data_IF_006636003421
#
_entry.id   IF_006636003421
#
_cell.length_a   1.000
_cell.length_b   1.000
_cell.length_c   1.000
_cell.angle_alpha   90.00
_cell.angle_beta   90.00
_cell.angle_gamma   90.00
#
_symmetry.space_group_name_H-M   'P 1'
#
loop_
_entity.id
_entity.type
_entity.pdbx_description
1 polymer ?
#
# COMPACT_ATOMS: atom_id res chain seq x y z
N UNK A 1 11.47 33.31 2.48
CA UNK A 1 10.75 31.82 2.14
C UNK A 1 9.38 32.12 2.26
N UNK A 2 8.33 32.31 1.19
CA UNK A 2 6.92 31.73 1.60
C UNK A 2 6.48 30.57 1.85
N UNK A 3 6.18 30.36 2.96
CA UNK A 3 5.44 28.97 3.62
C UNK A 3 4.33 28.92 2.71
N UNK A 4 4.67 27.68 1.77
CA UNK A 4 3.56 27.02 0.79
C UNK A 4 2.99 26.04 1.25
N UNK A 5 1.80 26.62 2.28
CA UNK A 5 0.29 25.84 2.68
C UNK A 5 -0.35 24.81 2.72
N UNK A 6 -0.30 24.92 0.97
CA UNK A 6 -1.22 24.37 0.05
C UNK A 6 -0.84 23.06 -0.34
N UNK A 7 -1.91 22.18 0.27
CA UNK A 7 -2.03 21.02 0.36
C UNK A 7 -1.87 20.24 -1.23
N UNK A 8 -2.04 21.11 -2.33
CA UNK A 8 -2.20 21.06 -3.90
C UNK A 8 -0.83 20.92 -3.77
N UNK A 9 -0.07 21.89 -3.77
CA UNK A 9 1.33 22.17 -3.79
C UNK A 9 1.90 20.86 -3.72
N UNK A 10 1.89 20.70 -2.56
CA UNK A 10 2.66 19.40 -1.63
C UNK A 10 2.35 18.00 -2.46
N UNK A 11 1.00 17.62 -3.09
CA UNK A 11 0.56 16.55 -3.89
C UNK A 11 0.82 16.66 -5.21
N UNK A 12 1.39 17.96 -5.91
CA UNK A 12 1.81 18.26 -7.04
C UNK A 12 3.31 17.88 -7.11
N UNK A 13 4.12 18.00 -6.32
CA UNK A 13 5.62 18.10 -6.04
C UNK A 13 5.99 16.72 -5.57
N UNK A 14 5.01 16.07 -5.06
CA UNK A 14 6.04 14.66 -4.35
C UNK A 14 6.04 13.62 -5.15
N UNK A 15 5.42 13.00 -6.62
CA UNK A 15 5.50 12.54 -7.63
C UNK A 15 6.29 13.31 -8.66
N UNK A 16 6.92 14.46 -8.54
CA UNK A 16 7.28 15.12 -9.83
C UNK A 16 8.54 14.66 -10.59
N UNK A 17 8.51 14.15 -11.21
CA UNK A 17 9.89 13.73 -11.89
C UNK A 17 11.34 14.36 -11.92
N UNK A 18 12.16 13.70 -11.27
CA UNK A 18 13.37 14.19 -11.29
C UNK A 18 13.71 14.98 -9.86
N UNK A 19 12.78 15.04 -9.33
CA UNK A 19 12.91 15.81 -7.95
C UNK A 19 13.56 15.02 -6.99
N UNK A 20 14.14 15.85 -5.57
CA UNK A 20 14.65 15.26 -4.60
C UNK A 20 13.22 14.37 -3.77
N UNK A 21 12.43 15.09 -3.69
CA UNK A 21 10.83 14.51 -3.34
C UNK A 21 10.04 13.24 -3.85
N UNK A 22 10.45 13.48 -5.32
CA UNK A 22 9.69 11.87 -5.77
C UNK A 22 11.05 11.04 -5.70
N UNK A 23 12.51 11.22 -5.64
CA UNK A 23 13.10 10.15 -5.01
C UNK A 23 12.88 9.96 -3.89
N UNK A 24 12.51 10.50 -3.03
CA UNK A 24 12.25 9.89 -1.61
C UNK A 24 10.95 8.91 -1.37
N UNK A 25 10.19 9.53 -2.31
CA UNK A 25 8.89 8.81 -2.22
C UNK A 25 9.22 7.38 -2.97
N UNK A 26 10.01 7.16 -3.35
CA UNK A 26 10.05 5.90 -4.43
C UNK A 26 11.18 5.66 -3.25
N UNK A 27 12.23 5.63 -2.93
CA UNK A 27 12.88 5.06 -1.78
C UNK A 27 11.92 4.52 -0.58
N UNK A 28 11.11 5.07 -0.33
CA UNK A 28 10.09 5.11 0.75
C UNK A 28 9.29 3.80 0.34
N UNK A 29 8.82 4.16 -0.96
CA UNK A 29 8.07 2.92 -1.61
C UNK A 29 8.93 1.85 -1.67
N UNK A 30 10.09 1.45 -2.29
CA UNK A 30 10.82 0.68 -2.32
C UNK A 30 11.51 -0.36 -0.95
N UNK A 31 11.73 0.66 0.30
CA UNK A 31 11.78 -0.04 1.61
C UNK A 31 10.63 -0.95 2.23
N UNK A 32 9.88 0.17 1.78
CA UNK A 32 8.20 -1.04 2.35
C UNK A 32 7.85 -2.09 1.44
N UNK A 33 8.16 -2.55 0.77
CA UNK A 33 7.73 -3.10 -0.30
C UNK A 33 8.99 -4.33 -0.05
N UNK A 34 10.00 -4.09 0.34
CA UNK A 34 11.06 -4.88 0.54
C UNK A 34 11.10 -5.76 1.93
N UNK A 35 10.42 -4.74 3.40
CA UNK A 35 10.38 -5.10 4.16
C UNK A 35 9.16 -5.80 4.39
N UNK A 36 8.05 -5.67 3.75
CA UNK A 36 6.35 -6.80 3.87
C UNK A 36 7.50 -8.24 3.01
N UNK A 37 8.01 -7.93 2.05
CA UNK A 37 8.94 -9.16 1.16
C UNK A 37 9.69 -10.06 2.06
N UNK A 38 10.59 -9.36 2.65
CA UNK A 38 10.99 -9.88 3.91
C UNK A 38 10.69 -10.90 5.14
N UNK A 39 9.38 -9.62 5.63
CA UNK A 39 8.63 -10.34 6.86
C UNK A 39 7.93 -11.46 6.24
N UNK A 40 7.44 -11.78 5.16
CA UNK A 40 6.29 -13.24 4.77
C UNK A 40 7.45 -14.28 4.36
N UNK A 41 8.75 -13.56 3.61
CA UNK A 41 9.46 -14.79 3.49
C UNK A 41 9.67 -15.39 4.58
N UNK A 42 10.46 -14.83 5.20
CA UNK A 42 10.53 -15.49 6.77
C UNK A 42 9.47 -16.26 7.83
N UNK A 43 8.10 -15.58 7.51
CA UNK A 43 7.29 -16.24 8.05
C UNK A 43 7.06 -17.40 7.49
N UNK A 44 6.83 -17.81 5.98
CA UNK A 44 7.27 -18.75 5.40
C UNK A 44 8.02 -19.81 5.67
N UNK A 45 9.45 -19.67 5.97
CA UNK A 45 10.59 -20.20 6.21
C UNK A 45 10.53 -21.06 7.47
N UNK A 46 9.26 -20.12 8.26
CA UNK A 46 9.56 -20.74 9.71
C UNK A 46 7.87 -21.54 10.03
N UNK A 47 7.80 -22.05 8.84
CA UNK A 47 6.61 -22.52 8.48
C UNK A 47 4.94 -21.68 9.26
N UNK A 48 5.12 -20.45 9.54
CA UNK A 48 4.08 -20.13 9.88
C UNK A 48 3.22 -19.34 8.60
N UNK A 49 1.93 -18.93 8.92
CA UNK A 49 1.05 -18.72 8.00
C UNK A 49 0.80 -16.99 7.97
N UNK A 50 1.26 -16.53 6.67
CA UNK A 50 1.81 -14.99 6.77
C UNK A 50 0.03 -14.73 6.64
N UNK A 51 -0.36 -13.46 7.04
CA UNK A 51 -1.59 -12.34 6.70
C UNK A 51 -2.15 -11.81 5.65
N UNK A 52 -1.00 -12.82 4.92
CA UNK A 52 -1.57 -12.30 3.19
C UNK A 52 -0.56 -13.40 2.64
N UNK A 53 -0.99 -13.74 1.24
CA UNK A 53 -0.08 -14.64 0.85
C UNK A 53 0.24 -14.98 -0.47
N UNK A 54 1.62 -14.51 -1.18
CA UNK A 54 1.84 -14.32 -2.54
C UNK A 54 1.41 -15.34 -2.87
N UNK A 55 1.01 -15.18 -4.57
CA UNK A 55 1.41 -16.43 -5.24
C UNK A 55 2.65 -17.20 -5.47
N UNK A 56 2.57 -18.19 -5.27
CA UNK A 56 4.08 -19.08 -5.09
C UNK A 56 4.51 -18.66 -4.48
N UNK A 57 4.18 -18.41 -3.09
CA UNK A 57 5.08 -17.75 -1.89
C UNK A 57 6.27 -16.55 -1.88
N UNK A 58 6.34 -15.68 -3.20
CA UNK A 58 7.00 -14.76 -3.08
C UNK A 58 6.17 -13.20 -4.28
N UNK A 59 6.55 -12.25 -3.25
CA UNK A 59 5.98 -11.01 -4.07
C UNK A 59 6.58 -10.86 -5.39
N UNK A 60 6.10 -10.67 -6.47
CA UNK A 60 7.06 -9.99 -7.42
C UNK A 60 7.56 -8.65 -7.32
N UNK A 61 8.67 -8.50 -6.79
CA UNK A 61 9.52 -7.52 -6.61
C UNK A 61 10.70 -7.60 -7.57
N UNK A 62 10.81 -6.08 -8.18
CA UNK A 62 12.17 -6.63 -9.06
C UNK A 62 12.93 -4.71 -8.82
N UNK A 63 13.80 -4.94 -7.73
CA UNK A 63 14.46 -4.02 -7.39
C UNK A 63 15.35 -3.09 -8.08
N UNK A 64 16.34 -4.09 -9.33
CA UNK A 64 16.64 -2.97 -10.41
C UNK A 64 15.82 -2.99 -11.61
N UNK A 65 14.92 -3.04 -11.71
CA UNK A 65 13.88 -2.77 -12.71
C UNK A 65 13.97 -1.16 -13.67
N UNK A 66 13.20 -0.92 -14.24
CA UNK A 66 13.13 0.91 -14.80
C UNK A 66 11.70 1.20 -14.04
N UNK A 67 10.93 0.46 -13.20
CA UNK A 67 10.16 0.78 -11.96
C UNK A 67 9.84 -0.11 -10.94
N UNK A 68 10.97 0.14 -9.80
CA UNK A 68 10.74 -0.82 -8.83
C UNK A 68 10.09 -0.55 -8.18
N UNK A 69 9.23 0.70 -8.24
CA UNK A 69 8.05 0.81 -6.85
C UNK A 69 6.68 0.11 -7.84
N UNK A 70 6.52 -0.20 -8.79
CA UNK A 70 5.85 -0.82 -9.74
C UNK A 70 4.70 -2.01 -8.83
N UNK A 71 5.33 -2.96 -8.10
CA UNK A 71 4.75 -3.71 -7.41
C UNK A 71 3.95 -3.11 -6.10
N UNK A 72 4.14 -2.12 -5.51
CA UNK A 72 3.74 -1.51 -4.51
C UNK A 72 2.63 -0.54 -4.85
N UNK A 73 2.99 0.21 -5.62
CA UNK A 73 2.48 1.07 -6.10
C UNK A 73 0.94 0.03 -6.76
N UNK A 74 0.87 -0.98 -7.33
CA UNK A 74 0.14 -1.18 -7.73
C UNK A 74 -0.98 -1.88 -6.62
N UNK A 75 -0.04 -2.25 -5.71
CA UNK A 75 -0.58 -2.76 -4.07
C UNK A 75 -1.61 -1.18 -3.92
N UNK A 76 -1.42 -0.36 -3.73
CA UNK A 76 -1.88 1.01 -2.92
C UNK A 76 -2.70 1.38 -4.44
N UNK A 77 -2.90 0.91 -5.61
CA UNK A 77 -3.68 1.56 -6.74
C UNK A 77 -5.25 0.83 -6.59
N UNK A 78 -4.86 -1.06 -6.63
CA UNK A 78 -5.87 -1.90 -6.22
C UNK A 78 -6.38 -1.61 -5.17
N UNK A 79 -6.34 -1.20 -3.76
CA UNK A 79 -6.39 -0.85 -2.67
C UNK A 79 -7.23 0.45 -2.74
N UNK A 80 -7.18 0.97 -3.30
CA UNK A 80 -7.71 2.29 -3.27
C UNK A 80 -9.09 2.06 -4.48
N UNK A 81 -9.12 1.86 -5.24
CA UNK A 81 -10.12 1.10 -6.06
C UNK A 81 -11.10 0.38 -5.71
N UNK A 82 -10.97 -0.75 -4.89
CA UNK A 82 -11.32 -1.51 -4.79
C UNK A 82 -12.19 -0.66 -3.30
N UNK A 83 -11.51 -0.29 -2.26
CA UNK A 83 -12.09 0.61 -0.96
C UNK A 83 -13.53 1.51 -2.10
N UNK A 84 -12.90 2.13 -3.42
CA UNK A 84 -14.16 2.68 -3.58
C UNK A 84 -15.06 2.88 -4.18
N UNK A 85 -15.34 0.82 -5.21
CA UNK A 85 -16.06 0.21 -5.04
C UNK A 85 -17.20 -0.32 -4.13
N UNK A 86 -16.72 -0.46 -2.62
CA UNK A 86 -17.51 -1.05 -1.89
C UNK A 86 -17.60 0.44 -0.62
N UNK A 87 -17.04 1.03 -1.11
CA UNK A 87 -17.49 2.22 -0.05
C UNK A 87 -17.14 3.61 -1.00
N UNK A 88 -18.02 3.64 -1.85
CA UNK A 88 -17.91 5.27 -2.76
C UNK A 88 -17.46 6.87 -2.12
N UNK A 89 -18.14 6.50 -0.55
CA UNK A 89 -18.15 7.62 0.57
C UNK A 89 -16.83 7.62 1.17
N UNK A 90 -16.01 6.42 1.46
CA UNK A 90 -14.63 6.60 2.36
C UNK A 90 -13.97 8.09 2.27
N UNK A 91 -14.08 8.64 1.54
CA UNK A 91 -12.81 9.42 1.44
C UNK A 91 -13.61 10.57 1.35
N UNK A 92 -14.89 10.92 1.44
CA UNK A 92 -15.57 12.23 1.69
C UNK A 92 -16.08 12.33 3.08
N UNK A 93 -16.78 10.95 3.75
CA UNK A 93 -16.89 11.14 5.36
C UNK A 93 -15.52 12.11 5.67
N UNK A 94 -16.33 12.96 7.30
CA UNK A 94 -15.94 13.62 7.99
C UNK A 94 -14.93 14.56 7.34
N UNK A 95 -15.62 14.64 6.12
CA UNK A 95 -14.72 16.39 5.31
C UNK A 95 -13.48 15.45 4.92
N UNK A 96 -13.17 14.72 5.20
CA UNK A 96 -12.71 14.06 3.65
C UNK A 96 -11.47 13.80 4.79
N UNK A 97 -11.28 13.77 6.10
CA UNK A 97 -10.55 13.37 7.25
C UNK A 97 -9.51 11.74 6.97
N UNK A 98 -10.08 11.13 5.97
CA UNK A 98 -9.93 9.40 6.14
C UNK A 98 -9.61 9.21 4.72
N UNK A 99 -9.13 10.66 4.17
CA UNK A 99 -8.15 10.97 2.60
C UNK A 99 -6.87 10.65 3.49
N UNK A 100 -6.33 11.33 4.65
CA UNK A 100 -5.33 11.86 5.36
C UNK A 100 -4.85 10.50 6.34
N UNK A 101 -5.18 9.25 6.15
CA UNK A 101 -5.28 8.27 7.15
C UNK A 101 -3.84 7.53 6.76
N UNK A 102 -2.99 7.74 7.47
CA UNK A 102 -1.87 6.62 7.42
C UNK A 102 -2.23 5.57 6.46
N UNK A 103 -0.61 5.47 5.22
CA UNK A 103 -0.72 4.76 4.33
C UNK A 103 -0.45 3.27 4.43
N UNK A 104 0.62 2.96 5.73
CA UNK A 104 0.01 1.49 6.28
C UNK A 104 -0.88 0.74 6.01
N UNK A 105 -1.79 1.29 6.42
CA UNK A 105 -3.31 0.07 6.80
C UNK A 105 -3.76 0.05 5.64
N UNK A 106 -3.55 1.18 4.30
CA UNK A 106 -3.66 1.07 3.42
C UNK A 106 -2.85 -0.08 2.87
N UNK A 107 -2.12 0.17 2.59
CA UNK A 107 -0.75 -1.00 2.29
C UNK A 107 -1.35 -2.10 2.66
N UNK A 108 -1.18 -2.58 3.81
CA UNK A 108 -2.00 -3.89 4.62
C UNK A 108 -3.14 -3.97 4.23
N UNK A 109 -4.56 -3.56 3.86
CA UNK A 109 -5.60 -3.93 3.23
C UNK A 109 -5.37 -4.37 1.84
N UNK A 110 -4.31 -3.44 1.26
CA UNK A 110 -4.47 -3.59 -0.13
C UNK A 110 -3.64 -5.35 -0.47
N UNK A 111 -2.21 -5.67 0.61
CA UNK A 111 -1.77 -6.71 0.24
C UNK A 111 -2.61 -8.25 0.37
N UNK A 112 -3.52 -7.64 1.62
CA UNK A 112 -4.51 -8.89 2.56
C UNK A 112 -5.81 -8.97 1.05
N UNK A 113 -5.93 -8.28 0.48
CA UNK A 113 -7.32 -8.12 -0.63
C UNK A 113 -7.08 -8.96 -1.82
N UNK A 114 -5.64 -8.30 -2.51
CA UNK A 114 -4.97 -8.71 -3.24
C UNK A 114 -4.26 -10.30 -3.48
N UNK A 115 -3.71 -10.28 -2.29
CA UNK A 115 -3.14 -11.63 -2.05
C UNK A 115 -3.78 -12.44 -0.58
N UNK A 116 -4.96 -12.79 -0.89
CA UNK A 116 -5.24 -13.30 0.23
C UNK A 116 -5.15 -14.96 0.70
N UNK A 117 -4.87 -15.48 1.75
CA UNK A 117 -4.70 -16.59 2.41
C UNK A 117 -5.92 -17.32 1.90
N UNK A 118 -6.75 -17.01 1.98
CA UNK A 118 -8.21 -18.51 1.82
C UNK A 118 -9.43 -16.81 0.98
N UNK A 119 -9.79 -18.13 0.24
CA UNK A 119 -10.81 -17.70 -1.17
C UNK A 119 -11.67 -16.70 -0.28
N UNK A 120 -11.94 -16.64 1.26
CA UNK A 120 -13.08 -15.50 1.62
C UNK A 120 -12.16 -15.41 2.97
N UNK A 121 -11.64 -14.40 3.35
CA UNK A 121 -10.44 -13.57 4.48
C UNK A 121 -11.86 -13.65 5.29
N UNK A 122 -11.23 -14.22 6.49
CA UNK A 122 -12.10 -14.63 7.94
C UNK A 122 -12.09 -13.64 8.48
N UNK A 123 -13.43 -13.23 9.50
CA UNK A 123 -14.03 -11.97 10.31
C UNK A 123 -12.69 -11.57 10.77
N UNK A 124 -11.97 -12.43 11.52
CA UNK A 124 -11.16 -12.75 12.79
C UNK A 124 -9.80 -12.12 12.45
N UNK A 125 -9.42 -12.25 10.45
CA UNK A 125 -8.28 -11.48 9.44
C UNK A 125 -8.09 -10.50 9.21
N UNK A 126 -9.66 -9.61 9.25
CA UNK A 126 -9.66 -8.45 8.70
C UNK A 126 -9.07 -7.18 9.42
N UNK A 127 -8.57 -6.16 8.40
CA UNK A 127 -8.04 -5.02 9.20
C UNK A 127 -9.37 -4.25 9.51
N UNK A 128 -9.31 -4.01 11.23
CA UNK A 128 -10.01 -2.91 11.52
C UNK A 128 -10.55 -1.51 10.95
N UNK A 129 -11.92 -1.03 10.26
CA UNK A 129 -12.08 0.12 9.58
C UNK A 129 -11.80 -0.32 8.22
N UNK A 130 -11.70 -1.22 8.11
CA UNK A 130 -11.78 -1.83 6.52
C UNK A 130 -12.99 -2.57 5.69
N UNK A 131 -13.40 -2.62 5.16
CA UNK A 131 -14.60 -3.26 4.43
C UNK A 131 -14.15 -4.48 3.59
N UNK A 132 -13.98 -5.61 3.48
CA UNK A 132 -14.06 -6.95 2.79
C UNK A 132 -14.88 -7.34 2.33
#
# INVERSE_FOLDING_TARGET
MSRVNNLSFFIRFIDKEGTPEQAQLKAFLLGTQQAYESSVSNQIQMNIRPWFCPKGGQLDIRPYSENPTQFIENVIWGALERTLEVDPNRFKRSNGIAAFTPTNSLVEYGLQTQYPCHQVIPQEHRFNGWVY
#
